data_IF_643420330951
#
_entry.id   IF_643420330951
#
_cell.length_a   1.000
_cell.length_b   1.000
_cell.length_c   1.000
_cell.angle_alpha   90.00
_cell.angle_beta   90.00
_cell.angle_gamma   90.00
#
_symmetry.space_group_name_H-M   'P 1'
#
loop_
_entity.id
_entity.type
_entity.pdbx_description
1 polymer ?
#
# COMPACT_ATOMS: atom_id res chain seq x y z
N UNK A 1 -14.67 15.52 -5.23
CA UNK A 1 -13.05 16.19 -5.96
C UNK A 1 -11.98 15.65 -5.52
N UNK A 2 -11.35 15.06 -6.44
CA UNK A 2 -9.92 14.43 -6.53
C UNK A 2 -8.64 15.89 -6.01
N UNK A 3 -8.22 15.93 -5.08
CA UNK A 3 -6.94 16.46 -5.05
C UNK A 3 -5.49 15.88 -4.72
N UNK A 4 -4.49 16.26 -5.18
CA UNK A 4 -2.83 15.42 -5.27
C UNK A 4 -2.17 16.53 -4.70
N UNK A 5 -1.79 16.41 -3.92
CA UNK A 5 -0.62 17.51 -2.94
C UNK A 5 0.25 16.87 -2.25
N UNK A 6 1.28 17.48 -2.27
CA UNK A 6 2.25 17.17 -1.36
C UNK A 6 2.35 17.79 -0.23
N UNK A 7 1.87 18.49 -0.07
CA UNK A 7 1.67 19.85 1.56
C UNK A 7 0.67 19.01 2.41
N UNK A 8 1.19 19.01 3.68
CA UNK A 8 0.74 17.90 5.07
C UNK A 8 -0.36 18.84 5.67
N UNK A 9 -0.36 20.32 5.77
CA UNK A 9 -1.19 21.15 6.52
C UNK A 9 -2.34 21.09 5.13
N UNK A 10 -2.30 21.32 4.01
CA UNK A 10 -3.08 21.65 3.22
C UNK A 10 -4.04 20.26 2.99
N UNK A 11 -3.82 19.27 2.82
CA UNK A 11 -4.37 17.80 3.11
C UNK A 11 -5.00 17.53 3.97
N UNK A 12 -4.66 18.26 5.64
CA UNK A 12 -4.98 18.28 7.20
C UNK A 12 -6.30 19.21 6.89
N UNK A 13 -6.18 20.23 6.31
CA UNK A 13 -7.47 21.22 5.90
C UNK A 13 -8.50 21.00 4.90
N UNK A 14 -8.66 20.19 4.27
CA UNK A 14 -9.09 19.96 3.03
C UNK A 14 -9.87 18.44 3.11
N UNK A 15 -9.19 17.90 3.44
CA UNK A 15 -9.55 16.40 2.68
C UNK A 15 -10.17 15.76 4.03
N UNK A 16 -10.97 14.87 3.52
CA UNK A 16 -11.97 13.81 4.41
C UNK A 16 -11.83 12.63 4.23
N UNK A 17 -10.76 12.06 2.91
CA UNK A 17 -10.62 10.79 2.70
C UNK A 17 -9.15 10.97 2.18
N UNK A 18 -8.75 9.73 2.40
CA UNK A 18 -6.86 9.84 1.94
C UNK A 18 -7.01 8.24 1.18
N UNK A 19 -6.85 8.48 -0.15
CA UNK A 19 -6.09 7.50 -0.95
C UNK A 19 -4.59 7.01 -1.24
N UNK A 20 -4.21 6.41 -0.66
CA UNK A 20 -3.47 5.71 -0.80
C UNK A 20 -2.70 4.73 -1.76
N UNK A 21 -1.81 5.00 -2.71
CA UNK A 21 -1.41 4.31 -3.80
C UNK A 21 0.23 4.01 -3.27
N UNK A 22 -0.18 2.09 -2.91
CA UNK A 22 1.54 1.61 -2.28
C UNK A 22 1.24 0.23 -2.91
N UNK A 23 2.35 -0.56 -3.58
CA UNK A 23 2.79 -1.72 -4.16
C UNK A 23 1.24 -2.02 -5.48
N UNK A 24 1.19 -1.08 -5.82
CA UNK A 24 0.14 -0.72 -6.77
C UNK A 24 -1.29 -1.31 -6.76
N UNK A 25 -1.08 -1.24 -5.40
CA UNK A 25 -3.27 -1.17 -5.03
C UNK A 25 -3.09 -0.28 -4.46
N UNK A 26 -4.61 0.20 -4.21
CA UNK A 26 -5.25 1.52 -3.75
C UNK A 26 -5.69 1.26 -2.66
N UNK A 27 -5.75 1.93 -0.73
CA UNK A 27 -5.71 1.82 -0.21
C UNK A 27 -6.31 2.93 0.27
N UNK A 28 -7.62 2.85 0.88
CA UNK A 28 -8.59 3.95 1.47
C UNK A 28 -8.85 3.81 3.18
N UNK A 29 -8.07 5.06 3.32
CA UNK A 29 -8.09 5.51 4.35
C UNK A 29 -9.16 6.69 4.97
N UNK A 30 -10.14 6.80 5.72
CA UNK A 30 -11.21 7.73 6.40
C UNK A 30 -10.05 8.35 7.70
N UNK A 31 -10.78 9.64 7.57
CA UNK A 31 -10.28 10.82 8.39
C UNK A 31 -8.91 11.59 7.46
N UNK A 32 -7.89 12.41 8.30
CA UNK A 32 -7.01 13.56 7.97
C UNK A 32 -5.83 13.08 7.53
N UNK A 33 -4.88 13.45 7.35
CA UNK A 33 -3.37 13.11 7.06
C UNK A 33 -2.88 12.43 8.10
N UNK A 34 -2.93 13.32 9.44
CA UNK A 34 -2.55 12.85 10.80
C UNK A 34 -2.98 11.27 11.20
N UNK A 35 -4.07 10.70 10.48
CA UNK A 35 -4.65 9.96 10.85
C UNK A 35 -4.05 8.71 9.95
N UNK A 36 -3.71 9.26 8.63
CA UNK A 36 -3.23 8.25 8.01
C UNK A 36 -2.07 7.68 8.69
N UNK A 37 -1.05 8.75 8.63
CA UNK A 37 0.23 8.50 9.04
C UNK A 37 0.01 7.60 10.01
N UNK A 38 -0.73 7.72 11.41
CA UNK A 38 -0.97 6.68 12.53
C UNK A 38 -0.81 5.73 12.08
N UNK A 39 -2.50 5.21 11.79
CA UNK A 39 -2.64 4.08 11.11
C UNK A 39 -1.77 3.06 9.84
N UNK A 40 -1.25 4.15 9.33
CA UNK A 40 -0.18 3.59 8.29
C UNK A 40 1.31 3.30 9.22
N UNK A 41 1.63 3.98 10.24
CA UNK A 41 2.82 3.44 11.14
C UNK A 41 2.53 2.56 11.77
N UNK A 42 1.61 2.13 12.33
CA UNK A 42 0.97 1.32 13.53
C UNK A 42 1.30 0.17 12.28
N UNK A 43 0.01 -0.06 10.88
CA UNK A 43 0.40 -1.37 10.62
C UNK A 43 1.69 -1.79 10.33
N UNK A 44 2.73 -1.26 9.55
CA UNK A 44 4.23 -0.91 9.54
C UNK A 44 4.75 -1.78 10.74
N UNK A 45 4.24 -1.40 11.76
CA UNK A 45 5.45 -2.06 13.21
C UNK A 45 4.41 -3.38 13.38
N UNK A 46 3.04 -3.31 13.54
CA UNK A 46 2.81 -4.93 13.39
C UNK A 46 3.50 -5.49 12.55
N UNK A 47 3.26 -5.59 11.45
CA UNK A 47 4.16 -6.35 10.52
C UNK A 47 5.48 -6.49 10.86
N UNK A 48 6.27 -5.81 10.88
CA UNK A 48 7.07 -6.02 11.48
C UNK A 48 7.70 -6.69 12.12
N UNK A 49 6.93 -5.92 13.26
CA UNK A 49 6.66 -6.98 14.35
C UNK A 49 6.29 -8.64 14.58
N UNK A 50 5.59 -8.81 13.71
CA UNK A 50 5.07 -10.12 13.33
C UNK A 50 5.97 -10.96 12.50
N UNK A 51 6.12 -10.40 11.41
CA UNK A 51 7.97 -11.10 10.95
C UNK A 51 8.51 -11.33 11.30
N UNK A 52 8.95 -10.68 12.26
CA UNK A 52 10.61 -11.05 13.19
C UNK A 52 10.30 -11.43 14.38
N UNK A 53 8.85 -12.02 15.19
CA UNK A 53 8.66 -12.92 15.51
C UNK A 53 8.27 -14.23 14.90
N UNK A 54 7.58 -14.67 13.63
CA UNK A 54 7.71 -15.48 12.91
C UNK A 54 9.00 -15.78 12.41
N UNK A 55 10.02 -15.23 12.23
CA UNK A 55 11.67 -15.65 11.63
C UNK A 55 12.38 -15.77 12.75
N UNK A 56 12.26 -15.67 14.23
CA UNK A 56 12.96 -16.06 15.78
C UNK A 56 12.11 -17.65 15.85
N UNK A 57 11.25 -17.57 15.40
CA UNK A 57 10.18 -18.83 16.16
C UNK A 57 11.04 -20.03 15.11
N UNK A 58 10.91 -19.46 13.87
CA UNK A 58 11.31 -20.56 12.61
C UNK A 58 12.66 -20.50 13.44
N UNK A 59 13.79 -19.84 13.23
CA UNK A 59 15.13 -19.89 13.66
C UNK A 59 15.21 -21.18 15.33
N UNK A 60 14.58 -20.43 15.96
CA UNK A 60 14.71 -21.53 17.14
C UNK A 60 14.26 -23.14 17.18
N UNK A 61 13.23 -23.16 16.09
CA UNK A 61 12.73 -24.50 15.58
C UNK A 61 13.78 -24.96 14.67
N UNK A 62 14.43 -24.38 13.64
CA UNK A 62 15.72 -25.25 12.70
C UNK A 62 16.46 -25.46 13.51
N UNK A 63 17.05 -24.58 14.78
CA UNK A 63 18.58 -24.80 15.28
C UNK A 63 18.14 -25.79 16.60
N UNK A 64 16.73 -25.91 16.85
CA UNK A 64 16.37 -27.31 17.81
C UNK A 64 16.40 -28.46 17.07
N UNK A 65 15.78 -28.18 15.89
CA UNK A 65 16.05 -29.70 14.76
C UNK A 65 17.03 -30.17 14.51
N UNK A 66 18.28 -29.30 14.34
CA UNK A 66 19.62 -29.34 14.57
C UNK A 66 20.76 -30.38 15.31
N UNK A 67 20.05 -29.33 16.54
CA UNK A 67 21.12 -30.32 17.83
C UNK A 67 20.37 -31.56 18.43
N UNK A 68 19.05 -31.68 17.61
CA UNK A 68 18.44 -32.62 18.46
C UNK A 68 18.20 -33.52 17.23
N UNK A 69 18.52 -33.66 15.74
CA UNK A 69 17.65 -34.40 15.03
C UNK A 69 18.36 -35.84 15.11
N UNK A 70 19.97 -35.70 15.26
CA UNK A 70 20.60 -37.32 15.36
C UNK A 70 20.60 -37.63 16.87
N UNK A 71 19.98 -37.27 17.67
CA UNK A 71 20.47 -37.53 19.17
C UNK A 71 19.52 -39.12 19.19
N UNK A 72 19.49 -39.58 20.74
CA UNK A 72 18.53 -40.39 21.10
C UNK A 72 17.03 -40.37 20.51
N UNK A 73 16.53 -41.57 20.08
CA UNK A 73 15.17 -41.94 19.53
C UNK A 73 13.97 -41.09 20.07
N UNK A 74 13.61 -40.52 21.49
CA UNK A 74 13.29 -39.82 22.44
C UNK A 74 13.06 -38.28 21.48
N UNK A 75 14.21 -38.20 21.85
CA UNK A 75 14.61 -36.52 21.25
C UNK A 75 14.52 -36.04 19.38
N UNK A 76 15.03 -37.61 18.61
CA UNK A 76 14.63 -37.35 17.20
C UNK A 76 12.83 -37.40 16.83
N UNK A 77 12.51 -38.18 18.26
CA UNK A 77 10.90 -37.60 17.74
C UNK A 77 10.40 -36.61 17.81
N UNK A 78 10.86 -36.24 18.81
CA UNK A 78 10.49 -34.52 19.63
C UNK A 78 10.80 -33.52 18.37
N UNK A 79 12.23 -33.56 17.52
CA UNK A 79 12.20 -32.66 16.38
C UNK A 79 11.69 -32.96 15.75
N UNK A 80 11.27 -34.57 15.24
CA UNK A 80 10.00 -34.45 13.90
C UNK A 80 8.70 -33.88 14.25
N UNK A 81 7.88 -33.88 15.25
CA UNK A 81 7.26 -33.76 15.51
C UNK A 81 6.91 -31.86 15.73
N UNK A 82 8.26 -31.31 15.70
CA UNK A 82 7.94 -29.68 15.85
C UNK A 82 8.56 -29.61 14.53
N UNK A 83 9.12 -30.19 13.56
CA UNK A 83 9.70 -30.44 11.90
C UNK A 83 7.82 -29.96 11.55
N UNK A 84 6.90 -30.68 11.62
CA UNK A 84 5.98 -30.79 11.10
C UNK A 84 4.92 -29.23 11.18
N UNK A 85 5.22 -29.05 12.53
CA UNK A 85 4.62 -28.02 12.95
C UNK A 85 5.00 -26.61 12.32
N UNK A 86 6.73 -26.35 11.97
CA UNK A 86 7.10 -25.78 11.35
C UNK A 86 6.54 -25.73 9.65
N UNK A 87 6.81 -26.95 8.94
CA UNK A 87 6.16 -27.32 8.13
C UNK A 87 4.65 -26.65 7.67
N UNK A 88 3.83 -26.65 8.81
CA UNK A 88 2.25 -26.38 8.69
C UNK A 88 2.84 -24.64 8.50
N UNK A 89 3.09 -23.67 9.57
CA UNK A 89 3.59 -22.34 9.81
C UNK A 89 4.24 -22.47 8.16
N UNK A 90 5.16 -22.82 7.38
CA UNK A 90 5.67 -22.14 6.25
C UNK A 90 4.44 -22.27 5.60
N UNK A 91 3.57 -23.54 5.28
CA UNK A 91 2.73 -23.49 4.47
C UNK A 91 0.90 -22.57 3.93
N UNK A 92 1.07 -22.14 5.64
CA UNK A 92 0.16 -21.28 6.30
C UNK A 92 0.08 -19.99 5.14
N UNK A 93 1.73 -19.44 4.68
CA UNK A 93 2.05 -18.66 4.14
C UNK A 93 2.23 -17.21 6.01
N UNK A 94 3.79 -16.67 5.05
CA UNK A 94 4.69 -16.34 6.67
C UNK A 94 4.37 -14.74 6.12
N UNK A 95 4.22 -13.87 7.00
CA UNK A 95 4.19 -12.65 7.06
C UNK A 95 4.91 -11.99 5.28
N UNK A 96 5.29 -11.09 4.78
CA UNK A 96 5.98 -10.66 4.23
C UNK A 96 6.67 -9.72 4.60
N UNK A 97 8.09 -9.70 4.08
CA UNK A 97 8.92 -8.66 4.52
C UNK A 97 8.65 -6.84 4.01
N UNK A 98 8.12 -5.99 4.97
CA UNK A 98 8.34 -4.65 3.82
C UNK A 98 9.50 -4.61 3.35
N UNK A 99 9.04 -4.63 1.73
CA UNK A 99 10.35 -4.10 0.68
C UNK A 99 9.93 -3.20 0.32
N UNK A 100 10.97 -2.36 -0.52
CA UNK A 100 10.34 -1.32 -0.90
C UNK A 100 10.00 -1.31 -2.53
N UNK A 101 9.59 -0.78 -3.36
CA UNK A 101 8.59 -0.79 -4.28
C UNK A 101 9.41 -1.26 -5.62
N UNK A 102 8.62 -2.05 -6.76
CA UNK A 102 8.81 -2.34 -7.70
C UNK A 102 8.48 -1.15 -8.74
N UNK A 103 9.09 -1.09 -10.10
CA UNK A 103 8.59 -0.10 -10.68
C UNK A 103 7.36 -0.48 -11.58
N UNK A 104 6.48 -0.79 -11.79
CA UNK A 104 5.30 -1.07 -12.19
C UNK A 104 4.15 -0.47 -11.84
N UNK A 105 3.54 0.37 -12.29
CA UNK A 105 2.33 1.55 -12.40
C UNK A 105 1.26 0.62 -11.58
N UNK A 106 0.31 0.20 -12.25
CA UNK A 106 -1.02 -0.70 -11.77
C UNK A 106 -0.55 -2.28 -11.98
N UNK A 107 -2.01 -2.54 -11.15
CA UNK A 107 -2.83 -3.57 -11.31
C UNK A 107 -3.50 -4.06 -10.92
N UNK A 108 -4.91 -4.49 -11.69
CA UNK A 108 -6.19 -4.52 -11.43
C UNK A 108 -6.53 -3.74 -10.32
N UNK A 109 -6.58 -2.33 -10.37
CA UNK A 109 -6.89 -1.33 -9.99
C UNK A 109 -8.95 -0.87 -10.16
N UNK A 110 -9.44 -1.19 -9.02
CA UNK A 110 -11.22 -0.85 -9.22
C UNK A 110 -11.51 0.05 -7.77
N UNK A 111 -11.72 1.02 -8.49
CA UNK A 111 -12.18 2.64 -7.79
C UNK A 111 -13.34 3.18 -8.16
N UNK A 112 -13.90 3.57 -7.48
CA UNK A 112 -14.97 4.38 -7.63
C UNK A 112 -14.88 6.10 -6.80
N UNK A 113 -15.05 7.12 -7.79
CA UNK A 113 -14.86 8.56 -6.38
C UNK A 113 -16.21 9.08 -6.74
N UNK A 114 -16.77 9.47 -5.65
CA UNK A 114 -17.93 10.13 -5.69
C UNK A 114 -17.81 11.92 -5.71
N UNK A 115 -18.45 12.54 -6.69
CA UNK A 115 -18.21 13.78 -6.72
C UNK A 115 -17.78 14.67 -5.22
N UNK A 116 -19.36 14.31 -4.32
CA UNK A 116 -19.21 15.00 -2.94
C UNK A 116 -18.18 14.67 -2.08
N UNK A 117 -17.44 14.06 -2.63
CA UNK A 117 -15.58 13.28 -1.16
C UNK A 117 -14.76 14.45 -2.16
N UNK A 118 -13.97 14.65 -0.93
CA UNK A 118 -12.83 15.06 -0.96
C UNK A 118 -11.64 14.03 -0.82
N UNK A 119 -10.83 13.82 -1.90
CA UNK A 119 -9.99 12.65 -1.57
C UNK A 119 -8.51 13.60 -2.03
N UNK A 120 -7.91 13.13 -1.11
CA UNK A 120 -6.08 13.40 -1.71
C UNK A 120 -5.43 11.66 -1.74
N UNK A 121 -5.27 12.02 -2.92
CA UNK A 121 -4.29 10.88 -3.44
C UNK A 121 -2.82 11.10 -2.90
N UNK A 122 -2.47 9.75 -2.29
CA UNK A 122 -1.00 10.18 -1.53
C UNK A 122 -0.26 9.11 -1.54
N UNK A 123 1.52 9.02 -1.96
CA UNK A 123 1.76 7.93 -2.22
C UNK A 123 3.72 8.35 -2.74
N UNK A 124 4.48 7.31 -2.53
CA UNK A 124 5.72 7.77 -3.04
C UNK A 124 6.64 8.53 -4.35
N UNK A 125 7.26 8.98 -4.71
CA UNK A 125 7.76 9.74 -5.95
C UNK A 125 7.92 8.43 -7.43
N UNK A 126 7.07 8.41 -7.91
CA UNK A 126 7.10 7.56 -9.35
C UNK A 126 6.18 6.53 -8.83
N UNK A 127 5.59 6.19 -7.83
CA UNK A 127 4.36 5.59 -7.70
C UNK A 127 3.32 5.58 -8.65
N UNK A 128 3.08 6.40 -9.29
CA UNK A 128 2.14 6.86 -10.27
C UNK A 128 1.24 7.90 -10.25
N UNK A 129 0.94 8.43 -9.48
CA UNK A 129 -0.26 9.29 -9.05
C UNK A 129 -0.15 10.30 -10.13
N UNK A 130 0.48 10.81 -10.83
CA UNK A 130 0.51 11.86 -11.66
C UNK A 130 -0.24 11.33 -13.39
N UNK A 131 0.26 9.60 -13.19
CA UNK A 131 -0.11 8.91 -14.27
C UNK A 131 -2.17 8.69 -14.06
N UNK A 132 -2.40 8.22 -12.57
CA UNK A 132 -3.41 8.09 -12.17
C UNK A 132 -4.54 9.30 -12.69
N UNK A 133 -3.88 10.50 -12.51
CA UNK A 133 -4.68 11.56 -12.78
C UNK A 133 -4.86 11.69 -14.76
N UNK A 134 -3.78 11.89 -15.40
CA UNK A 134 -4.09 11.12 -16.41
C UNK A 134 -4.81 10.53 -17.13
N UNK A 135 -4.77 9.20 -16.33
CA UNK A 135 -5.92 7.86 -16.73
C UNK A 135 -7.61 8.91 -16.37
N UNK A 136 -7.44 9.13 -15.38
CA UNK A 136 -8.72 10.07 -14.95
C UNK A 136 -9.22 11.02 -16.34
N UNK A 137 -8.14 12.09 -16.48
CA UNK A 137 -8.55 13.18 -17.55
C UNK A 137 -8.69 12.59 -18.99
N UNK A 138 -8.15 11.62 -19.35
CA UNK A 138 -8.57 10.66 -20.60
C UNK A 138 -6.93 10.98 -21.04
N UNK A 139 -6.25 11.94 -20.76
CA UNK A 139 -4.96 12.08 -21.28
C UNK A 139 -4.27 10.65 -22.10
N UNK A 140 -4.10 9.56 -20.94
CA UNK A 140 -3.71 8.39 -21.51
C UNK A 140 -4.54 7.39 -21.49
N UNK A 141 -4.48 6.44 -22.68
CA UNK A 141 -5.61 5.25 -22.61
C UNK A 141 -5.01 4.50 -21.66
N UNK A 142 -5.78 3.74 -20.84
CA UNK A 142 -5.52 2.52 -20.30
C UNK A 142 -5.07 0.95 -21.39
N UNK A 143 -3.67 0.56 -20.82
CA UNK A 143 -3.49 -0.28 -21.66
C UNK A 143 -4.54 -1.58 -21.87
N UNK A 144 -5.26 -2.02 -20.70
CA UNK A 144 -6.06 -3.09 -20.20
C UNK A 144 -7.69 -2.23 -19.19
N UNK A 145 -8.46 -2.68 -19.60
CA UNK A 145 -9.46 -2.10 -18.66
C UNK A 145 -10.90 -1.09 -19.36
N UNK A 146 -11.57 -0.49 -18.51
CA UNK A 146 -12.57 0.78 -18.47
C UNK A 146 -12.41 1.42 -17.57
N UNK A 147 -12.43 3.05 -18.04
CA UNK A 147 -12.33 3.97 -17.19
C UNK A 147 -13.73 4.32 -17.95
N UNK A 148 -14.92 4.62 -16.60
CA UNK A 148 -15.74 5.07 -17.33
C UNK A 148 -16.11 6.77 -16.06
N UNK A 149 -16.68 7.71 -16.97
CA UNK A 149 -16.95 9.24 -16.03
C UNK A 149 -18.46 9.53 -16.38
N UNK A 150 -18.51 10.22 -15.29
CA UNK A 150 -19.92 11.41 -15.78
C UNK A 150 -19.81 12.11 -16.59
N UNK A 151 -20.97 12.04 -17.44
CA UNK A 151 -21.14 13.30 -18.43
C UNK A 151 -20.61 14.54 -18.01
N UNK A 152 -21.06 15.24 -16.53
CA UNK A 152 -20.42 16.74 -16.22
C UNK A 152 -19.61 16.17 -14.97
N UNK A 153 -19.15 15.72 -14.63
CA UNK A 153 -17.79 15.74 -14.01
C UNK A 153 -16.75 16.51 -14.87
N UNK A 154 -16.25 17.61 -14.07
CA UNK A 154 -15.44 18.69 -14.22
C UNK A 154 -14.12 18.15 -13.62
N UNK A 155 -13.22 17.90 -14.12
CA UNK A 155 -11.34 18.00 -13.42
C UNK A 155 -10.80 19.31 -14.04
N UNK A 156 -10.29 19.31 -12.64
CA UNK A 156 -9.39 20.95 -12.67
C UNK A 156 -8.63 20.04 -11.81
N UNK A 157 -7.40 20.65 -12.57
CA UNK A 157 -5.86 19.76 -12.55
C UNK A 157 -4.92 21.38 -11.74
N UNK A 158 -4.85 21.22 -10.65
CA UNK A 158 -3.74 22.15 -10.24
C UNK A 158 -2.45 21.33 -10.14
N UNK A 159 -1.34 22.28 -10.88
CA UNK A 159 -0.31 21.90 -11.30
C UNK A 159 1.14 22.55 -10.38
N UNK A 160 1.38 21.95 -9.43
CA UNK A 160 2.44 23.09 -8.84
C UNK A 160 3.82 23.11 -9.47
N UNK A 161 3.81 23.37 -10.94
CA UNK A 161 5.33 24.28 -11.08
C UNK A 161 5.70 25.24 -10.51
N UNK A 162 6.85 25.87 -9.89
CA UNK A 162 7.87 26.36 -8.92
C UNK A 162 7.50 27.65 -8.76
N UNK A 163 7.31 28.29 -7.67
CA UNK A 163 7.26 29.53 -7.07
C UNK A 163 6.50 30.54 -7.47
N UNK A 164 5.54 30.07 -8.53
CA UNK A 164 4.30 30.39 -8.48
C UNK A 164 2.95 30.51 -9.01
N UNK A 165 2.22 30.34 -7.84
CA UNK A 165 0.85 30.22 -7.68
C UNK A 165 -0.07 31.07 -9.06
N UNK A 166 0.21 30.35 -9.97
CA UNK A 166 -0.91 30.97 -11.27
C UNK A 166 -1.16 30.42 -12.12
N UNK A 167 -2.25 29.54 -12.10
CA UNK A 167 -3.22 29.21 -13.12
C UNK A 167 -4.00 28.15 -12.95
N UNK A 168 -5.28 28.62 -13.36
CA UNK A 168 -6.55 27.79 -13.42
C UNK A 168 -7.08 27.51 -14.77
N UNK A 169 -6.43 26.41 -15.07
CA UNK A 169 -6.90 25.87 -16.71
C UNK A 169 -8.49 24.85 -16.11
N UNK A 170 -9.05 25.88 -16.81
CA UNK A 170 -10.64 25.30 -16.87
C UNK A 170 -10.37 24.30 -17.90
N UNK A 171 -10.18 23.05 -18.78
CA UNK A 171 -10.65 22.29 -19.51
C UNK A 171 -12.30 22.02 -19.51
N UNK A 172 -13.27 22.38 -20.36
CA UNK A 172 -14.48 22.82 -20.91
C UNK A 172 -14.94 21.09 -21.19
#
# INVERSE_FOLDING_TARGET
MLIVSHSQDFMNGVCTNIIHLFQKKLEYYGGNYDTYVRTRTELLENQMKRYKWEQDQLQHMKEYIARFGHGSAKLARQAQSKEKTMAKMVAGGLTEKVVAEKPLIYKDLDFGIDLDTRIALVGPNGAGKSTLLKLISGDVMPSNGLIRRHSHCKIGRYHQVGWDCSFFDYFE
#
